data_IF_502714062652
#
_entry.id   IF_502714062652
#
_cell.length_a   1.000
_cell.length_b   1.000
_cell.length_c   1.000
_cell.angle_alpha   90.00
_cell.angle_beta   90.00
_cell.angle_gamma   90.00
#
_symmetry.space_group_name_H-M   'P 1'
#
loop_
_entity.id
_entity.type
_entity.pdbx_description
1 polymer ?
#
# COMPACT_ATOMS: atom_id res chain seq x y z
N UNK A 1 -1.78 37.71 -7.77
CA UNK A 1 -2.05 36.54 -9.16
C UNK A 1 -0.95 35.32 -7.99
N UNK A 2 -1.60 35.14 -6.91
CA UNK A 2 -1.09 34.19 -6.28
C UNK A 2 -1.63 32.33 -5.79
N UNK A 3 -2.69 32.84 -6.01
CA UNK A 3 -3.90 31.41 -5.54
C UNK A 3 -3.36 30.44 -6.26
N UNK A 4 -3.22 30.39 -7.97
CA UNK A 4 -3.09 29.55 -8.51
C UNK A 4 -1.96 28.18 -8.03
N UNK A 5 -0.83 29.63 -7.88
CA UNK A 5 0.75 28.66 -7.94
C UNK A 5 0.44 27.31 -6.13
N UNK A 6 -0.23 28.04 -5.54
CA UNK A 6 -0.67 27.22 -4.24
C UNK A 6 -1.45 26.02 -4.62
N UNK A 7 -2.52 25.89 -5.11
CA UNK A 7 -3.43 24.95 -5.54
C UNK A 7 -2.22 24.29 -6.65
N UNK A 8 -1.54 24.49 -7.47
CA UNK A 8 -1.01 23.41 -8.64
C UNK A 8 0.17 22.68 -7.42
N UNK A 9 0.69 23.50 -6.32
CA UNK A 9 1.68 22.51 -5.27
C UNK A 9 0.58 21.49 -4.51
N UNK A 10 -0.36 21.79 -4.04
CA UNK A 10 -0.63 21.09 -3.58
C UNK A 10 -1.51 19.73 -4.20
N UNK A 11 -2.16 20.13 -5.37
CA UNK A 11 -2.54 19.04 -6.30
C UNK A 11 -0.83 17.62 -6.70
N UNK A 12 -0.26 18.94 -7.17
CA UNK A 12 1.25 17.68 -7.38
C UNK A 12 1.77 16.94 -6.27
N UNK A 13 1.90 17.45 -4.56
CA UNK A 13 1.86 16.88 -3.51
C UNK A 13 0.75 15.19 -3.72
N UNK A 14 -0.06 15.96 -3.84
CA UNK A 14 -1.02 14.84 -3.39
C UNK A 14 -1.17 13.49 -5.06
N UNK A 15 -0.88 13.86 -5.84
CA UNK A 15 -0.63 12.88 -7.01
C UNK A 15 1.11 12.40 -6.08
N UNK A 16 1.95 13.01 -5.71
CA UNK A 16 3.11 12.88 -5.66
C UNK A 16 3.28 11.22 -3.91
N UNK A 17 1.89 11.57 -3.27
CA UNK A 17 2.03 10.65 -2.14
C UNK A 17 0.86 9.83 -2.75
N UNK A 18 -0.11 9.50 -3.73
CA UNK A 18 -0.42 9.19 -4.43
C UNK A 18 -0.05 8.01 -4.87
N UNK A 19 1.15 8.14 -5.40
CA UNK A 19 2.31 7.27 -6.00
C UNK A 19 2.94 6.33 -5.28
N UNK A 20 2.44 6.64 -4.01
CA UNK A 20 2.86 5.26 -2.52
C UNK A 20 2.12 3.94 -3.58
N UNK A 21 3.22 2.89 -3.87
CA UNK A 21 3.03 1.60 -4.56
C UNK A 21 1.37 1.35 -3.81
N UNK A 22 0.69 1.17 -4.58
CA UNK A 22 -0.85 0.36 -4.09
C UNK A 22 -0.20 -0.71 -4.07
N UNK A 23 0.04 -1.43 -2.85
CA UNK A 23 0.74 -2.85 -2.08
C UNK A 23 -0.52 -2.97 -1.04
N UNK A 24 -0.88 -4.16 -0.80
CA UNK A 24 -1.76 -4.55 -0.15
C UNK A 24 -1.51 -4.16 1.61
N UNK A 25 -2.53 -4.20 2.31
CA UNK A 25 -1.94 -3.80 3.73
C UNK A 25 -1.86 -5.16 4.44
N UNK A 26 -1.75 -5.46 5.84
CA UNK A 26 -2.03 -6.16 6.82
C UNK A 26 -3.06 -7.00 6.56
N UNK A 27 -3.33 -7.68 6.98
CA UNK A 27 -4.84 -8.60 7.09
C UNK A 27 -5.59 -8.42 5.74
N UNK A 28 -5.51 -7.80 4.78
CA UNK A 28 -6.29 -7.78 3.52
C UNK A 28 -5.81 -8.97 2.30
N UNK A 29 -6.92 -9.29 1.84
CA UNK A 29 -6.66 -10.76 0.72
C UNK A 29 -5.65 -10.42 -0.12
N UNK A 30 -4.96 -11.12 -0.38
CA UNK A 30 -3.86 -11.67 -1.69
C UNK A 30 -4.02 -12.75 -2.21
N UNK A 31 -3.15 -12.77 -3.56
CA UNK A 31 -3.59 -13.75 -4.15
C UNK A 31 -1.72 -14.50 -4.43
N UNK A 32 -0.90 -13.32 -4.02
CA UNK A 32 0.60 -13.54 -3.80
C UNK A 32 1.30 -12.49 -3.23
N UNK A 33 2.45 -13.05 -2.67
CA UNK A 33 3.15 -12.20 -1.92
C UNK A 33 3.55 -10.51 -2.30
N UNK A 34 3.85 -10.72 -3.94
CA UNK A 34 4.14 -9.03 -4.17
C UNK A 34 3.35 -8.17 -4.02
N UNK A 35 1.80 -8.66 -4.20
CA UNK A 35 1.25 -7.84 -3.90
C UNK A 35 0.96 -7.33 -2.27
N UNK A 36 0.99 -7.86 -1.22
CA UNK A 36 1.71 -6.97 -0.14
C UNK A 36 2.69 -6.26 0.06
N UNK A 37 2.42 -5.55 1.14
CA UNK A 37 3.36 -3.73 1.16
C UNK A 37 4.64 -4.63 2.07
N UNK A 38 4.06 -5.89 2.80
CA UNK A 38 5.35 -6.95 3.82
C UNK A 38 5.91 -7.59 2.67
N UNK A 39 5.65 -8.08 1.21
CA UNK A 39 5.89 -9.10 0.64
C UNK A 39 5.47 -10.61 0.87
N UNK A 40 4.69 -10.92 1.83
CA UNK A 40 4.10 -12.35 2.45
C UNK A 40 2.95 -11.77 2.48
N UNK A 41 2.27 -13.43 1.72
CA UNK A 41 1.07 -13.64 1.44
C UNK A 41 0.98 -14.75 2.87
N UNK A 42 -0.20 -14.98 3.52
CA UNK A 42 0.01 -15.75 4.53
C UNK A 42 -1.79 -16.75 4.40
N UNK A 43 -1.60 -17.73 4.43
CA UNK A 43 -3.02 -18.80 4.54
C UNK A 43 -3.32 -19.10 5.98
N UNK A 44 -3.95 -17.59 6.41
CA UNK A 44 -4.52 -17.77 7.62
C UNK A 44 -5.72 -18.50 7.86
N UNK A 45 -6.52 -19.18 8.70
CA UNK A 45 -7.90 -19.91 8.55
C UNK A 45 -8.65 -19.89 7.32
N UNK A 46 -7.93 -20.76 6.56
CA UNK A 46 -8.51 -20.93 5.09
C UNK A 46 -8.36 -20.10 4.31
N UNK A 47 -7.92 -18.42 4.18
CA UNK A 47 -8.10 -17.47 3.26
C UNK A 47 -6.57 -17.24 3.27
N UNK A 48 -6.13 -16.24 1.81
CA UNK A 48 -5.05 -15.91 2.34
C UNK A 48 -5.33 -14.00 2.61
N UNK A 49 -4.23 -13.97 3.39
CA UNK A 49 -4.08 -12.24 3.87
C UNK A 49 -2.33 -12.06 3.75
N UNK A 50 -2.30 -10.76 3.25
CA UNK A 50 -1.44 -10.32 3.66
C UNK A 50 -0.66 -10.00 5.30
N UNK A 51 0.24 -10.82 5.29
CA UNK A 51 1.06 -10.46 6.96
C UNK A 51 2.47 -10.33 7.21
N UNK A 52 2.64 -9.78 8.25
CA UNK A 52 4.17 -9.29 8.30
C UNK A 52 5.35 -10.20 8.18
N UNK A 53 5.71 -10.30 7.51
CA UNK A 53 7.16 -11.44 7.08
C UNK A 53 8.26 -12.05 8.38
N UNK A 54 7.65 -11.27 9.53
CA UNK A 54 8.20 -11.42 11.05
C UNK A 54 7.10 -12.68 11.45
N UNK A 55 6.17 -12.87 10.72
CA UNK A 55 5.46 -14.28 11.36
C UNK A 55 6.03 -15.38 10.76
N UNK A 56 6.96 -15.87 10.42
CA UNK A 56 7.71 -17.11 9.64
C UNK A 56 8.90 -17.32 10.34
N UNK A 57 8.24 -17.68 11.61
CA UNK A 57 9.03 -18.61 12.57
C UNK A 57 9.60 -20.18 12.36
#
# INVERSE_FOLDING_TARGET
MQFTLKFLTVTLLAVFFAGANACTDNDERCTSNSECCSGYCAGIGGINECADASLKG
#
